data_IF_649072704734
#
_entry.id   IF_649072704734
#
_cell.length_a   1.000
_cell.length_b   1.000
_cell.length_c   1.000
_cell.angle_alpha   90.00
_cell.angle_beta   90.00
_cell.angle_gamma   90.00
#
_symmetry.space_group_name_H-M   'P 1'
#
loop_
_entity.id
_entity.type
_entity.pdbx_description
1 polymer ?
#
# COMPACT_ATOMS: atom_id res chain seq x y z
N UNK A 1 -15.36 36.92 77.08
CA UNK A 1 -17.18 37.09 76.41
C UNK A 1 -17.05 36.50 75.53
N UNK A 2 -17.49 35.20 75.41
CA UNK A 2 -18.68 34.63 75.03
C UNK A 2 -19.50 34.74 73.64
N UNK A 3 -19.52 33.73 73.10
CA UNK A 3 -20.08 32.57 72.80
C UNK A 3 -19.82 31.36 71.84
N UNK A 4 -19.70 30.51 71.72
CA UNK A 4 -20.78 29.76 71.39
C UNK A 4 -21.81 29.69 70.26
N UNK A 5 -22.17 28.83 69.18
CA UNK A 5 -22.81 27.67 69.00
C UNK A 5 -23.17 27.53 67.46
N UNK A 6 -23.44 26.65 66.73
CA UNK A 6 -23.83 25.37 66.47
C UNK A 6 -23.37 24.57 65.38
N UNK A 7 -23.49 23.50 65.48
CA UNK A 7 -24.04 22.65 65.11
C UNK A 7 -24.43 22.94 63.06
N UNK A 8 -23.42 21.82 62.16
CA UNK A 8 -24.33 20.58 61.98
C UNK A 8 -24.59 20.47 60.54
N UNK A 9 -24.43 19.75 59.55
CA UNK A 9 -24.93 18.85 59.10
C UNK A 9 -23.83 18.41 57.68
N UNK A 10 -23.46 16.85 57.55
CA UNK A 10 -23.03 16.16 57.00
C UNK A 10 -24.07 15.63 56.00
N UNK A 11 -23.88 16.07 55.01
CA UNK A 11 -24.39 15.60 53.90
C UNK A 11 -23.41 14.03 52.84
N UNK A 12 -23.87 13.39 53.48
CA UNK A 12 -23.49 12.21 52.73
C UNK A 12 -23.40 12.48 50.80
N UNK A 13 -22.58 12.66 50.61
CA UNK A 13 -22.72 12.30 48.99
C UNK A 13 -22.22 10.77 48.37
N UNK A 14 -23.08 10.48 48.03
CA UNK A 14 -22.88 8.93 47.84
C UNK A 14 -23.02 9.22 46.17
N UNK A 15 -21.42 9.01 45.83
CA UNK A 15 -20.33 9.42 44.38
C UNK A 15 -21.26 7.60 43.38
N UNK A 16 -22.16 8.40 42.79
CA UNK A 16 -22.36 7.23 41.41
C UNK A 16 -21.42 7.32 40.53
N UNK A 17 -20.94 6.10 40.63
CA UNK A 17 -19.76 5.96 39.87
C UNK A 17 -20.67 5.64 38.35
N UNK A 18 -19.88 6.73 37.44
CA UNK A 18 -20.34 6.73 35.89
C UNK A 18 -18.91 5.55 36.13
N UNK A 19 -18.89 4.40 35.45
CA UNK A 19 -18.50 3.64 34.97
C UNK A 19 -18.13 4.39 33.39
N UNK A 20 -17.33 4.69 33.12
CA UNK A 20 -16.56 4.93 31.82
C UNK A 20 -16.37 3.54 31.30
N UNK A 21 -17.64 4.00 30.07
CA UNK A 21 -17.60 2.58 29.03
C UNK A 21 -16.22 2.98 27.67
N UNK A 22 -15.28 2.63 28.59
CA UNK A 22 -14.51 2.42 26.91
C UNK A 22 -15.14 1.70 26.00
N UNK A 23 -15.23 2.39 24.56
CA UNK A 23 -15.59 2.05 23.73
C UNK A 23 -14.59 1.41 22.89
N UNK A 24 -14.07 0.27 23.30
CA UNK A 24 -13.61 -1.02 22.36
C UNK A 24 -13.95 -0.78 21.07
N UNK A 25 -13.48 -0.16 20.46
CA UNK A 25 -13.67 -0.41 18.90
C UNK A 25 -13.24 -1.62 18.64
N UNK A 26 -13.94 -2.85 18.67
CA UNK A 26 -14.19 -3.90 18.07
C UNK A 26 -13.75 -3.33 16.75
N UNK A 27 -11.83 -4.24 16.58
CA UNK A 27 -11.55 -4.32 15.29
C UNK A 27 -12.00 -4.69 14.08
N UNK A 28 -12.63 -3.69 13.58
CA UNK A 28 -13.17 -4.71 12.66
C UNK A 28 -12.76 -5.66 11.55
N UNK A 29 -13.49 -7.21 11.52
CA UNK A 29 -12.48 -7.94 11.50
C UNK A 29 -11.64 -7.57 9.53
N UNK A 30 -10.97 -8.01 9.26
CA UNK A 30 -9.88 -8.13 8.45
C UNK A 30 -10.58 -8.44 7.30
N UNK A 31 -11.27 -8.04 6.37
CA UNK A 31 -11.93 -8.60 5.12
C UNK A 31 -10.88 -9.52 5.03
N UNK A 32 -10.77 -11.09 4.49
CA UNK A 32 -10.07 -11.74 3.87
C UNK A 32 -9.72 -11.60 1.81
N UNK A 33 -8.57 -11.49 1.85
CA UNK A 33 -8.08 -11.51 0.32
C UNK A 33 -8.99 -12.99 -0.36
N UNK A 34 -9.97 -12.62 -1.20
CA UNK A 34 -10.45 -13.53 -2.54
C UNK A 34 -10.47 -12.77 -3.53
N UNK A 35 -10.64 -13.80 -4.99
CA UNK A 35 -10.97 -13.50 -5.62
C UNK A 35 -11.58 -12.58 -6.04
N UNK A 36 -13.12 -12.56 -5.72
CA UNK A 36 -13.87 -11.32 -5.35
C UNK A 36 -13.29 -10.36 -5.30
N UNK A 37 -13.07 -9.81 -3.53
CA UNK A 37 -12.19 -8.62 -3.42
C UNK A 37 -10.97 -8.11 -4.47
N UNK A 38 -10.20 -9.23 -4.78
CA UNK A 38 -9.47 -8.64 -6.03
C UNK A 38 -9.48 -8.28 -7.40
N UNK A 39 -10.74 -8.60 -7.95
CA UNK A 39 -11.26 -7.93 -9.24
C UNK A 39 -12.07 -6.65 -8.82
N UNK A 40 -12.40 -6.22 -7.70
CA UNK A 40 -13.09 -5.57 -7.08
C UNK A 40 -11.71 -4.37 -6.80
N UNK A 41 -10.80 -4.81 -6.65
CA UNK A 41 -9.73 -3.70 -5.82
C UNK A 41 -9.46 -3.69 -7.38
N UNK A 42 -8.84 -4.23 -8.41
CA UNK A 42 -8.76 -4.24 -9.84
C UNK A 42 -9.40 -2.95 -10.54
N UNK A 43 -10.73 -3.18 -10.47
CA UNK A 43 -11.83 -2.51 -11.11
C UNK A 43 -11.52 -0.75 -10.34
N UNK A 44 -11.15 -0.75 -8.96
CA UNK A 44 -11.50 0.46 -8.26
C UNK A 44 -10.19 1.27 -8.82
N UNK A 45 -9.00 1.08 -8.82
CA UNK A 45 -7.75 1.19 -9.19
C UNK A 45 -7.93 1.51 -10.63
N UNK A 46 -8.43 0.87 -11.45
CA UNK A 46 -8.77 1.43 -13.12
C UNK A 46 -9.91 2.46 -13.19
N UNK A 47 -10.59 2.99 -11.87
CA UNK A 47 -11.84 4.03 -11.71
C UNK A 47 -10.78 5.09 -11.25
N UNK A 48 -9.97 5.19 -10.44
CA UNK A 48 -8.68 6.00 -10.12
C UNK A 48 -8.11 6.47 -11.19
N UNK A 49 -8.20 5.78 -12.60
CA UNK A 49 -7.14 6.62 -13.50
C UNK A 49 -5.58 6.01 -12.93
N UNK A 50 -5.68 4.67 -12.00
CA UNK A 50 -4.04 4.79 -12.12
C UNK A 50 -3.85 3.16 -12.77
N UNK A 51 -4.50 2.10 -13.38
CA UNK A 51 -4.45 1.27 -14.33
C UNK A 51 -5.35 1.62 -15.53
N UNK A 52 -4.55 2.06 -16.19
CA UNK A 52 -6.21 2.55 -17.47
C UNK A 52 -5.41 1.71 -18.98
N UNK A 53 -6.28 1.40 -19.47
CA UNK A 53 -6.27 0.30 -20.69
C UNK A 53 -6.25 -1.10 -20.43
N UNK A 54 -4.79 -1.79 -20.23
CA UNK A 54 -4.61 -3.28 -19.76
C UNK A 54 -3.34 -3.44 -18.66
N UNK A 55 -3.23 -1.55 -17.97
CA UNK A 55 -1.41 -1.21 -17.69
C UNK A 55 -1.69 -1.50 -16.27
N UNK A 56 -0.67 -1.77 -15.72
CA UNK A 56 -0.57 -2.02 -13.89
C UNK A 56 -0.93 -3.55 -13.62
N UNK A 57 -0.97 -3.82 -12.37
CA UNK A 57 -1.34 -5.27 -11.82
C UNK A 57 -1.33 -5.13 -10.17
N UNK A 58 -1.85 -6.57 -9.77
CA UNK A 58 -1.75 -6.61 -8.41
C UNK A 58 -1.06 -8.01 -8.20
N UNK A 59 -0.67 -8.42 -7.33
CA UNK A 59 -0.53 -9.98 -6.40
C UNK A 59 -1.08 -10.05 -5.13
N UNK A 60 -1.27 -10.77 -4.52
CA UNK A 60 -1.67 -10.60 -3.36
C UNK A 60 -1.97 -12.20 -2.84
N UNK A 61 -1.67 -12.46 -1.33
CA UNK A 61 -1.89 -13.88 -0.56
C UNK A 61 -3.46 -14.22 -0.27
N UNK A 62 -4.30 -14.56 -1.31
CA UNK A 62 -5.23 -15.84 -0.41
C UNK A 62 -5.61 -15.82 1.08
N UNK A 63 -6.31 -15.47 1.27
CA UNK A 63 -6.22 -16.02 2.36
C UNK A 63 -6.77 -17.34 3.33
N UNK A 64 -7.59 -17.94 2.28
CA UNK A 64 -7.68 -19.91 2.32
C UNK A 64 -6.80 -20.87 2.88
N UNK A 65 -5.62 -19.99 1.58
CA UNK A 65 -4.55 -21.52 1.75
C UNK A 65 -3.37 -20.79 1.27
N UNK A 66 -2.94 -19.64 1.40
CA UNK A 66 -1.69 -18.86 1.15
C UNK A 66 -0.86 -18.69 -0.17
N UNK A 67 -2.11 -19.29 -1.17
CA UNK A 67 -1.81 -18.98 -2.94
C UNK A 67 -1.64 -17.86 -3.26
N UNK A 68 -0.54 -17.11 -3.58
CA UNK A 68 -0.79 -15.74 -4.44
C UNK A 68 -1.76 -16.12 -5.89
N UNK A 69 -2.74 -15.07 -5.57
CA UNK A 69 -3.54 -14.46 -6.74
C UNK A 69 -2.56 -13.57 -7.44
N UNK A 70 -2.70 -13.95 -9.05
CA UNK A 70 -1.83 -12.71 -9.79
C UNK A 70 -3.01 -12.02 -10.82
N UNK A 71 -2.93 -11.03 -11.37
CA UNK A 71 -4.09 -10.42 -12.72
C UNK A 71 -3.14 -11.10 -13.57
N UNK A 72 -3.56 -11.16 -14.35
CA UNK A 72 -3.41 -11.33 -16.01
C UNK A 72 -2.67 -10.29 -17.00
N UNK A 73 -1.94 -10.46 -17.72
CA UNK A 73 -1.72 -9.54 -18.70
C UNK A 73 -2.63 -9.21 -19.99
N UNK A 74 -2.21 -8.08 -20.30
CA UNK A 74 -3.03 -7.69 -21.25
C UNK A 74 -4.34 -7.47 -21.36
N UNK A 75 -5.04 -7.11 -20.02
CA UNK A 75 -6.77 -7.35 -19.92
C UNK A 75 -6.96 -6.47 -19.49
N UNK A 76 -8.07 -5.82 -19.84
CA UNK A 76 -8.79 -4.35 -19.32
C UNK A 76 -9.21 -4.51 -17.30
N UNK A 77 -8.72 -3.66 -16.07
CA UNK A 77 -8.72 -4.09 -15.28
C UNK A 77 -10.43 -4.02 -14.52
N UNK A 78 -11.27 -3.59 -15.41
CA UNK A 78 -12.55 -3.17 -14.74
C UNK A 78 -13.14 -4.04 -15.62
N UNK A 79 -12.56 -5.77 -16.04
CA UNK A 79 -13.67 -6.20 -17.18
C UNK A 79 -13.03 -7.77 -16.28
N UNK A 80 -11.79 -7.68 -15.00
CA UNK A 80 -11.63 -8.85 -14.74
C UNK A 80 -12.60 -9.71 -14.64
N UNK A 81 -13.02 -10.60 -14.84
CA UNK A 81 -13.66 -12.19 -13.71
C UNK A 81 -12.36 -12.77 -12.80
N UNK A 82 -13.47 -13.64 -11.40
CA UNK A 82 -12.51 -14.28 -11.12
C UNK A 82 -11.78 -15.17 -11.67
N UNK A 83 -12.39 -15.96 -12.70
CA UNK A 83 -11.57 -16.91 -13.14
C UNK A 83 -10.43 -16.10 -14.01
N UNK A 84 -10.00 -15.35 -14.54
CA UNK A 84 -8.96 -14.51 -15.53
C UNK A 84 -7.75 -14.77 -14.08
N UNK A 85 -7.99 -15.00 -12.79
CA UNK A 85 -6.39 -14.50 -12.07
C UNK A 85 -5.71 -15.92 -12.21
N UNK A 86 -4.29 -15.52 -12.14
CA UNK A 86 -3.35 -17.00 -12.19
C UNK A 86 -3.09 -17.34 -10.70
N UNK A 87 -2.82 -18.44 -10.44
CA UNK A 87 -2.66 -18.93 -9.27
C UNK A 87 -0.89 -19.38 -8.49
N UNK A 88 -0.48 -18.37 -7.77
CA UNK A 88 1.27 -18.94 -7.73
C UNK A 88 1.28 -19.43 -6.33
N UNK A 89 2.48 -20.56 -6.11
CA UNK A 89 3.32 -20.84 -5.16
C UNK A 89 4.12 -20.23 -4.86
N UNK A 90 4.04 -19.05 -4.02
CA UNK A 90 5.66 -18.39 -3.67
C UNK A 90 6.51 -18.97 -3.17
N UNK A 91 6.04 -19.83 -2.83
CA UNK A 91 7.59 -21.06 -2.02
C UNK A 91 8.15 -22.01 -3.04
N UNK A 92 7.96 -22.16 -4.06
CA UNK A 92 7.89 -22.82 -5.45
C UNK A 92 8.73 -22.55 -6.29
N UNK A 93 9.95 -22.83 -6.43
CA UNK A 93 10.54 -22.40 -7.95
C UNK A 93 9.62 -22.53 -8.97
N UNK A 94 9.11 -23.05 -9.37
CA UNK A 94 7.80 -23.34 -10.10
C UNK A 94 6.94 -22.96 -10.02
N UNK A 95 6.61 -21.68 -9.97
CA UNK A 95 5.71 -20.84 -9.11
C UNK A 95 3.74 -20.81 -9.76
N UNK A 96 3.88 -20.99 -10.58
CA UNK A 96 2.74 -20.74 -11.51
C UNK A 96 1.90 -22.59 -11.38
N UNK A 97 1.11 -22.36 -10.67
CA UNK A 97 0.36 -23.57 -10.43
C UNK A 97 -1.24 -23.55 -10.97
N UNK A 98 -1.82 -22.53 -11.52
CA UNK A 98 -2.91 -22.39 -12.24
C UNK A 98 -3.03 -21.39 -12.73
N UNK A 99 -4.36 -21.24 -14.01
CA UNK A 99 -4.74 -20.07 -14.17
C UNK A 99 -5.38 -20.89 -16.01
N UNK A 100 -6.04 -19.34 -16.39
CA UNK A 100 -6.40 -19.82 -17.66
C UNK A 100 -5.44 -19.77 -18.75
N UNK A 101 -5.98 -20.66 -19.75
CA UNK A 101 -4.98 -21.59 -20.54
C UNK A 101 -5.05 -20.25 -21.86
N UNK A 102 -5.59 -19.14 -21.93
CA UNK A 102 -6.07 -17.88 -22.86
C UNK A 102 -5.65 -17.27 -22.83
N UNK A 103 -5.32 -16.87 -21.61
CA UNK A 103 -4.73 -15.53 -20.87
C UNK A 103 -2.84 -15.66 -20.67
N UNK A 104 -2.34 -14.87 -20.20
CA UNK A 104 -1.09 -14.69 -19.89
C UNK A 104 -1.05 -14.04 -18.26
N UNK A 105 0.18 -14.51 -17.54
CA UNK A 105 0.38 -13.80 -15.99
C UNK A 105 0.58 -12.36 -16.09
N UNK A 106 -0.16 -11.67 -15.61
CA UNK A 106 1.33 -10.22 -15.66
C UNK A 106 2.50 -10.10 -16.07
N UNK A 107 3.07 -9.47 -16.96
CA UNK A 107 4.81 -9.28 -17.00
C UNK A 107 5.55 -8.97 -16.04
N UNK A 108 4.53 -8.17 -14.70
CA UNK A 108 5.23 -8.09 -13.85
C UNK A 108 5.17 -9.11 -12.39
N UNK A 109 4.86 -10.33 -12.92
CA UNK A 109 4.35 -11.26 -12.01
C UNK A 109 6.18 -11.83 -11.23
N UNK A 110 7.27 -11.77 -12.46
CA UNK A 110 8.49 -12.03 -11.91
C UNK A 110 9.06 -10.87 -10.19
N UNK A 111 8.66 -9.95 -10.73
CA UNK A 111 8.56 -8.55 -9.55
C UNK A 111 7.78 -8.36 -8.43
N UNK A 112 6.61 -9.40 -8.71
CA UNK A 112 5.68 -9.36 -7.45
C UNK A 112 6.38 -10.66 -6.78
N UNK A 113 7.03 -11.52 -7.69
CA UNK A 113 7.22 -12.73 -6.32
C UNK A 113 8.70 -12.41 -5.81
N UNK A 114 9.74 -11.41 -6.63
CA UNK A 114 10.30 -11.22 -5.78
C UNK A 114 9.96 -10.63 -4.44
N UNK A 115 9.47 -9.20 -4.74
CA UNK A 115 9.45 -8.13 -3.48
C UNK A 115 8.50 -9.64 -2.19
N UNK A 116 7.74 -10.72 -3.05
CA UNK A 116 6.82 -11.16 -2.02
C UNK A 116 7.94 -12.09 -1.22
N UNK A 117 9.24 -12.53 -1.74
CA UNK A 117 9.93 -13.48 -1.61
C UNK A 117 11.25 -12.87 -0.77
N UNK A 118 11.49 -11.87 -0.56
CA UNK A 118 12.91 -10.83 -0.32
C UNK A 118 12.69 -10.17 0.72
N UNK A 119 10.71 -9.53 0.75
CA UNK A 119 10.67 -8.38 1.56
C UNK A 119 9.97 -9.33 2.86
N UNK A 120 10.37 -9.36 4.26
CA UNK A 120 9.60 -9.75 4.93
C UNK A 120 8.41 -8.97 5.25
N UNK A 121 6.91 -9.80 5.72
CA UNK A 121 6.09 -9.64 6.20
C UNK A 121 4.99 -8.88 4.81
N UNK A 122 5.48 -9.13 3.52
CA UNK A 122 4.93 -8.54 2.06
C UNK A 122 4.01 -9.86 1.78
N UNK A 123 2.91 -9.40 1.74
CA UNK A 123 1.55 -10.31 1.70
C UNK A 123 0.62 -9.77 0.22
N UNK A 124 0.86 -8.58 0.02
CA UNK A 124 0.25 -7.43 -0.90
C UNK A 124 1.29 -6.81 -1.87
N UNK A 125 1.33 -7.19 -3.29
CA UNK A 125 1.83 -5.86 -3.66
C UNK A 125 0.97 -5.26 -5.19
N UNK A 126 1.18 -4.30 -5.24
CA UNK A 126 0.33 -3.66 -6.49
C UNK A 126 1.09 -2.82 -6.97
N UNK A 127 1.38 -2.54 -8.87
CA UNK A 127 1.45 -1.79 -9.76
C UNK A 127 1.04 -1.12 -10.23
N UNK A 128 0.91 0.38 -10.51
CA UNK A 128 0.08 1.39 -11.18
C UNK A 128 0.96 2.04 -12.17
N UNK A 129 0.27 2.42 -12.79
CA UNK A 129 0.81 3.58 -14.14
C UNK A 129 0.30 4.84 -13.94
N UNK A 130 0.41 5.01 -12.62
CA UNK A 130 -0.26 6.44 -12.47
C UNK A 130 0.39 7.98 -13.10
N UNK A 131 -0.88 9.03 -13.53
CA UNK A 131 -0.47 9.91 -13.98
C UNK A 131 1.00 10.85 -12.87
N UNK A 132 0.55 10.82 -12.08
CA UNK A 132 1.98 11.48 -10.88
C UNK A 132 2.44 10.93 -10.68
N UNK A 133 2.90 9.27 -10.70
CA UNK A 133 4.20 9.04 -10.81
C UNK A 133 4.94 9.09 -11.55
N UNK A 134 4.59 9.24 -12.97
CA UNK A 134 5.06 9.55 -14.29
C UNK A 134 5.72 10.53 -14.35
N UNK A 135 4.65 11.79 -14.28
CA UNK A 135 5.17 13.15 -14.20
C UNK A 135 6.10 13.52 -13.03
N UNK A 136 6.24 13.24 -11.25
CA UNK A 136 7.43 13.66 -10.68
C UNK A 136 8.16 12.80 -11.28
N UNK A 137 8.37 11.36 -11.23
CA UNK A 137 10.00 10.96 -11.67
C UNK A 137 10.78 12.13 -13.37
N UNK A 138 9.75 12.38 -14.13
CA UNK A 138 10.08 13.29 -15.05
C UNK A 138 10.54 14.55 -14.36
N UNK A 139 9.91 15.10 -13.92
CA UNK A 139 10.71 16.69 -13.21
C UNK A 139 11.76 15.92 -11.74
N UNK A 140 12.03 14.98 -11.34
CA UNK A 140 13.04 14.85 -10.58
C UNK A 140 14.11 13.86 -11.34
N UNK A 141 14.41 14.35 -12.48
CA UNK A 141 15.05 13.35 -13.66
C UNK A 141 16.72 13.44 -13.17
N UNK A 142 16.87 14.08 -12.51
CA UNK A 142 18.76 13.81 -12.07
C UNK A 142 18.30 12.82 -10.69
N UNK A 143 17.11 13.01 -10.15
CA UNK A 143 17.60 12.36 -8.41
C UNK A 143 16.87 10.94 -8.61
N UNK A 144 17.71 9.76 -7.87
CA UNK A 144 17.47 8.69 -7.24
C UNK A 144 16.41 8.26 -6.62
N UNK A 145 15.58 9.37 -5.59
CA UNK A 145 14.54 9.47 -4.58
C UNK A 145 13.98 10.48 -4.99
N UNK A 146 12.89 10.41 -4.41
CA UNK A 146 11.89 11.71 -3.85
C UNK A 146 11.78 11.48 -2.11
N UNK A 147 12.21 12.45 -1.80
CA UNK A 147 11.65 12.89 -0.41
C UNK A 147 10.78 14.02 -0.08
N UNK A 148 9.75 13.48 0.87
CA UNK A 148 8.23 13.69 0.72
C UNK A 148 8.48 13.86 2.59
N UNK A 149 8.25 15.34 2.88
CA UNK A 149 7.92 15.60 4.67
C UNK A 149 7.06 16.28 4.70
N UNK A 150 6.34 16.72 5.78
CA UNK A 150 5.25 17.95 6.50
C UNK A 150 4.02 17.27 5.79
N UNK A 151 3.51 16.47 5.56
CA UNK A 151 2.17 16.06 5.18
C UNK A 151 1.57 14.88 6.63
N UNK A 152 0.35 15.22 6.27
CA UNK A 152 -0.56 14.35 7.60
C UNK A 152 -0.55 12.85 6.90
N UNK A 153 -1.33 12.85 4.98
CA UNK A 153 -1.28 11.52 4.40
C UNK A 153 0.17 10.55 4.43
N UNK A 154 1.05 11.14 5.52
CA UNK A 154 2.11 9.98 5.97
C UNK A 154 1.97 9.20 6.88
N UNK A 155 0.80 9.07 7.52
CA UNK A 155 0.55 8.59 8.64
C UNK A 155 -0.52 7.66 7.88
N UNK A 156 -0.94 7.28 6.52
CA UNK A 156 -1.24 5.60 6.06
C UNK A 156 0.09 5.18 6.12
N UNK A 157 1.27 5.64 5.71
CA UNK A 157 2.45 4.79 4.95
C UNK A 157 3.21 4.05 6.21
N UNK A 158 3.39 2.48 6.09
CA UNK A 158 4.40 2.15 6.99
C UNK A 158 5.53 2.15 6.58
N UNK A 159 6.50 2.45 7.95
CA UNK A 159 8.14 2.06 7.57
C UNK A 159 8.30 0.80 7.85
N UNK A 160 8.66 -0.07 6.76
CA UNK A 160 9.05 -1.20 6.82
C UNK A 160 10.12 -1.90 7.74
N UNK A 161 10.76 -0.88 8.31
CA UNK A 161 11.86 -1.61 9.08
C UNK A 161 11.31 -1.58 10.25
N UNK A 162 10.84 -1.33 11.03
CA UNK A 162 9.82 -0.60 12.14
C UNK A 162 8.79 -1.09 12.48
N UNK A 163 7.44 -1.39 10.92
CA UNK A 163 6.39 -1.66 10.86
C UNK A 163 5.49 -0.71 11.72
N UNK A 164 5.84 0.26 12.10
CA UNK A 164 4.95 1.03 12.12
C UNK A 164 4.47 2.22 11.13
N UNK A 165 3.15 2.94 11.13
CA UNK A 165 2.67 3.99 10.75
C UNK A 165 3.53 5.29 10.97
N UNK A 166 3.85 5.86 9.90
CA UNK A 166 5.09 7.12 9.95
C UNK A 166 4.65 7.97 10.55
N UNK A 167 5.15 9.27 11.10
CA UNK A 167 4.69 10.19 11.75
C UNK A 167 4.61 11.24 10.64
N UNK A 168 3.80 12.27 10.86
CA UNK A 168 3.83 13.45 9.83
C UNK A 168 4.79 14.28 9.85
N UNK A 169 5.64 14.40 10.65
CA UNK A 169 7.02 15.15 11.06
C UNK A 169 8.46 14.26 10.63
N UNK A 170 8.09 12.91 9.98
CA UNK A 170 9.35 12.40 9.23
C UNK A 170 9.16 12.67 7.45
N UNK A 171 10.29 12.03 7.33
CA UNK A 171 10.48 12.04 5.91
C UNK A 171 10.18 10.63 5.07
N UNK A 172 9.38 10.74 4.11
CA UNK A 172 9.52 9.63 3.30
C UNK A 172 9.87 9.46 2.19
N UNK A 173 11.09 8.65 1.79
CA UNK A 173 12.08 8.37 1.23
C UNK A 173 11.36 7.23 -0.29
N UNK A 174 11.05 8.19 -1.49
CA UNK A 174 10.80 6.79 -2.47
C UNK A 174 12.00 6.86 -3.17
N UNK A 175 12.27 5.36 -3.47
CA UNK A 175 13.47 5.35 -4.50
C UNK A 175 13.03 5.54 -5.82
N UNK A 176 13.79 6.23 -6.43
CA UNK A 176 13.66 5.81 -8.52
C UNK A 176 14.34 5.25 -8.57
N UNK A 177 13.91 4.26 -9.94
CA UNK A 177 14.60 2.87 -10.32
C UNK A 177 14.34 3.40 -11.87
N UNK A 178 15.52 3.58 -12.71
CA UNK A 178 15.38 3.61 -14.24
C UNK A 178 14.29 2.56 -14.88
N UNK A 179 13.56 3.18 -15.89
CA UNK A 179 12.34 2.50 -16.74
C UNK A 179 13.58 1.30 -17.25
N UNK A 180 12.88 -0.15 -17.76
CA UNK A 180 13.87 -1.13 -18.64
C UNK A 180 12.74 -1.78 -19.79
N UNK A 181 13.11 -1.75 -21.26
CA UNK A 181 12.26 -2.19 -22.42
C UNK A 181 11.14 -3.66 -21.81
N UNK A 182 11.81 -4.16 -20.76
CA UNK A 182 11.18 -5.32 -20.25
C UNK A 182 10.87 -5.76 -18.33
N UNK A 183 9.53 -6.01 -18.13
CA UNK A 183 9.36 -5.68 -17.10
C UNK A 183 10.61 -6.39 -15.72
N UNK A 184 11.10 -8.00 -16.43
CA UNK A 184 11.81 -8.77 -15.81
C UNK A 184 13.04 -8.13 -15.48
N UNK A 185 13.20 -7.22 -16.61
CA UNK A 185 14.86 -6.55 -16.40
C UNK A 185 14.79 -5.15 -14.96
N UNK A 186 13.71 -5.09 -14.50
CA UNK A 186 13.47 -4.23 -13.33
C UNK A 186 14.58 -5.04 -12.05
N UNK A 187 14.07 -6.20 -12.01
CA UNK A 187 14.42 -7.41 -10.77
C UNK A 187 15.69 -6.42 -10.47
N UNK A 188 16.95 -6.25 -11.08
CA UNK A 188 17.98 -5.93 -10.22
C UNK A 188 17.95 -4.45 -9.76
N UNK A 189 17.94 -3.70 -10.35
CA UNK A 189 17.18 -1.89 -10.01
C UNK A 189 16.24 -2.26 -8.77
N UNK A 190 15.28 -3.14 -8.81
CA UNK A 190 14.59 -3.12 -7.25
C UNK A 190 14.98 -3.69 -6.25
N UNK A 191 15.43 -4.91 -6.62
CA UNK A 191 16.34 -5.58 -5.62
C UNK A 191 17.11 -4.54 -4.67
N UNK A 192 18.24 -3.72 -5.32
CA UNK A 192 19.33 -3.33 -4.61
C UNK A 192 18.59 -1.56 -4.15
N UNK A 193 17.03 -1.18 -4.51
CA UNK A 193 16.55 -0.05 -4.12
C UNK A 193 15.92 -1.09 -2.74
N UNK A 194 15.47 -2.20 -2.71
CA UNK A 194 14.78 -2.70 -1.65
C UNK A 194 15.43 -1.94 -0.51
N UNK A 195 16.67 -2.92 -0.34
CA UNK A 195 18.10 -3.23 -0.01
C UNK A 195 18.56 -1.56 0.75
N UNK A 196 18.72 -0.81 -0.10
CA UNK A 196 19.55 0.45 0.04
C UNK A 196 18.50 1.42 1.08
N UNK A 197 17.35 1.43 0.64
CA UNK A 197 15.94 2.00 1.32
C UNK A 197 15.19 1.17 2.26
N UNK A 198 15.52 0.85 3.47
CA UNK A 198 14.92 -0.54 4.05
C UNK A 198 13.83 0.06 4.89
N UNK A 199 13.36 1.12 4.94
CA UNK A 199 12.25 1.75 5.67
C UNK A 199 11.23 2.38 4.36
N UNK A 200 11.42 1.77 3.14
CA UNK A 200 10.17 1.88 2.06
C UNK A 200 9.28 0.95 2.07
N UNK A 201 8.29 0.86 1.58
CA UNK A 201 7.32 0.59 1.21
C UNK A 201 6.64 0.29 -0.01
N UNK A 202 7.75 1.09 -1.02
CA UNK A 202 7.07 1.81 -2.40
C UNK A 202 8.45 1.97 -3.36
N UNK A 203 8.36 2.07 -4.25
CA UNK A 203 9.29 1.96 -5.51
C UNK A 203 8.90 2.88 -6.54
N UNK A 204 8.74 3.47 -7.30
CA UNK A 204 8.69 4.75 -8.08
C UNK A 204 9.63 4.13 -9.33
N UNK A 205 9.29 3.92 -10.72
CA UNK A 205 9.95 3.57 -12.09
C UNK A 205 9.80 5.08 -12.37
N UNK A 206 11.03 5.19 -13.36
CA UNK A 206 11.11 6.72 -14.00
C UNK A 206 10.13 6.73 -15.24
N UNK A 207 9.05 7.57 -15.56
CA UNK A 207 7.85 7.91 -16.77
C UNK A 207 7.18 6.68 -16.89
N UNK A 208 7.04 5.46 -15.88
CA UNK A 208 5.89 4.26 -15.93
C UNK A 208 5.13 4.43 -14.56
N UNK A 209 5.39 4.07 -13.61
CA UNK A 209 4.56 4.26 -12.49
C UNK A 209 5.41 3.50 -11.21
N UNK A 210 4.72 2.87 -10.04
CA UNK A 210 5.22 2.30 -8.81
C UNK A 210 4.87 1.31 -8.69
N UNK A 211 5.78 0.76 -7.37
CA UNK A 211 5.38 -0.56 -6.69
C UNK A 211 4.74 -0.07 -5.38
N UNK A 212 3.57 -0.29 -4.97
CA UNK A 212 3.68 -0.54 -3.92
C UNK A 212 3.02 -2.08 -3.01
N UNK A 213 4.03 -2.53 -1.73
CA UNK A 213 3.82 -3.73 -0.85
C UNK A 213 3.73 -3.29 0.55
N UNK A 214 2.61 -4.62 0.88
CA UNK A 214 2.89 -4.37 2.56
C UNK A 214 2.29 -5.90 2.81
N UNK A 215 1.41 -5.73 4.31
CA UNK A 215 1.78 -7.47 5.39
C UNK A 215 0.61 -7.91 4.66
N UNK A 216 -0.64 -6.92 3.90
CA UNK A 216 -2.37 -7.53 3.82
C UNK A 216 -2.68 -6.44 2.45
N UNK A 217 -3.99 -6.79 1.96
CA UNK A 217 -4.40 -5.86 0.94
C UNK A 217 -4.62 -4.43 1.40
N UNK A 218 -5.56 -4.53 2.63
CA UNK A 218 -5.91 -3.21 3.20
C UNK A 218 -4.84 -2.19 3.55
N UNK A 219 -3.76 -2.56 4.12
CA UNK A 219 -2.69 -1.85 4.60
C UNK A 219 -1.75 -1.64 3.14
N UNK A 220 -2.09 -2.28 1.93
CA UNK A 220 -1.08 -1.89 0.94
C UNK A 220 -1.93 -1.20 -0.13
N UNK A 221 -3.39 -1.25 -0.15
CA UNK A 221 -4.26 -0.22 -0.86
C UNK A 221 -4.20 1.00 0.05
N UNK A 222 -4.46 1.58 1.42
CA UNK A 222 -3.94 2.78 2.08
C UNK A 222 -2.68 3.44 1.85
N UNK A 223 -1.29 2.67 1.80
CA UNK A 223 -0.27 3.36 1.30
C UNK A 223 -0.06 4.00 0.08
N UNK A 224 -0.89 2.42 -1.02
CA UNK A 224 -0.73 3.11 -2.42
C UNK A 224 -1.67 4.59 -2.59
N UNK A 225 -3.10 4.34 -1.84
CA UNK A 225 -3.82 6.00 -1.83
C UNK A 225 -3.41 7.16 -1.34
N UNK A 226 -2.04 6.89 -0.22
CA UNK A 226 -1.27 7.87 0.49
C UNK A 226 -0.42 8.38 -0.40
N UNK A 227 0.42 7.43 -1.08
CA UNK A 227 1.44 7.73 -2.16
C UNK A 227 0.86 8.30 -3.67
N UNK A 228 -0.03 7.94 -3.86
CA UNK A 228 -0.74 8.60 -4.66
C UNK A 228 -1.20 9.77 -4.93
N UNK A 229 -1.54 10.42 -3.57
CA UNK A 229 -2.18 11.65 -3.15
C UNK A 229 -0.58 12.57 -3.17
N UNK A 230 0.03 11.99 -2.22
CA UNK A 230 1.26 12.70 -2.20
C UNK A 230 2.28 12.67 -3.28
N UNK A 231 1.90 12.28 -4.68
CA UNK A 231 2.78 12.23 -5.65
C UNK A 231 1.83 13.52 -6.31
N UNK A 232 0.43 13.22 -6.60
CA UNK A 232 -0.38 14.64 -6.99
C UNK A 232 0.43 15.84 -6.36
N UNK A 233 0.09 15.98 -4.92
CA UNK A 233 0.49 17.02 -4.25
C UNK A 233 1.96 17.28 -4.33
N UNK A 234 2.81 16.70 -4.35
CA UNK A 234 4.70 17.06 -4.73
C UNK A 234 4.60 17.59 -6.05
N UNK A 235 3.43 17.32 -7.42
CA UNK A 235 3.46 18.01 -8.74
C UNK A 235 2.90 19.08 -8.71
N UNK A 236 1.58 19.42 -8.03
CA UNK A 236 1.09 20.85 -7.62
C UNK A 236 1.93 22.03 -7.10
N UNK A 237 2.48 21.43 -5.90
CA UNK A 237 3.34 22.23 -4.79
C UNK A 237 4.17 22.89 -6.37
N UNK A 238 5.18 21.82 -7.11
CA UNK A 238 6.04 22.05 -8.26
C UNK A 238 5.46 23.24 -9.23
N UNK A 239 4.45 22.48 -9.78
CA UNK A 239 3.88 23.65 -10.76
C UNK A 239 3.60 24.75 -10.39
N UNK A 240 3.42 25.27 -9.62
CA UNK A 240 2.64 26.67 -8.88
C UNK A 240 3.94 27.30 -7.87
N UNK A 241 5.18 26.71 -8.23
CA UNK A 241 6.47 27.47 -7.74
C UNK A 241 6.70 27.59 -6.20
N UNK A 242 6.00 26.30 -5.54
CA UNK A 242 6.35 26.04 -3.95
C UNK A 242 7.01 24.90 -3.55
#
# INVERSE_FOLDING_TARGET
MNGKIGNGDEISATGEGREKGELVATAKEIEPMTEQVFIQLMAQFFQLGWMLGSSGGMAAHRASDGILLVSPSSVPKERLGESDLFHFDPSSTDALIGGPSHLRPSACAPLFLHLIRSTPMCRCVIHTHSKYANLVTAIYAESDRLEIKDQEMLKGIINRQTGKAMRNTETLVLPIVENEPEEHELIPALAKAVDNFPTTCAILVRRHGLFVWGPNWQKTKVMLECVEYLLEICWEMRRNGM
#
